data_IF_656395360733
#
_entry.id   IF_656395360733
#
_cell.length_a   1.000
_cell.length_b   1.000
_cell.length_c   1.000
_cell.angle_alpha   90.00
_cell.angle_beta   90.00
_cell.angle_gamma   90.00
#
_symmetry.space_group_name_H-M   'P 1'
#
loop_
_entity.id
_entity.type
_entity.pdbx_description
1 polymer ?
#
# COMPACT_ATOMS: atom_id res chain seq x y z
N UNK A 1 9.25 -75.79 10.06
CA UNK A 1 10.67 -74.79 10.02
C UNK A 1 10.40 -74.58 8.64
N UNK A 2 10.48 -73.42 7.83
CA UNK A 2 10.22 -72.01 8.57
C UNK A 2 9.56 -71.33 7.47
N UNK A 3 8.90 -69.85 8.06
CA UNK A 3 8.51 -68.88 7.77
C UNK A 3 9.07 -68.18 6.38
N UNK A 4 8.30 -68.25 5.69
CA UNK A 4 9.22 -66.72 4.69
C UNK A 4 7.97 -65.91 4.58
N UNK A 5 7.92 -64.56 5.45
CA UNK A 5 6.96 -63.41 5.35
C UNK A 5 7.02 -63.01 3.85
N UNK A 6 6.09 -61.98 3.20
CA UNK A 6 6.40 -61.22 2.44
C UNK A 6 7.40 -59.85 2.27
N UNK A 7 8.32 -59.95 1.35
CA UNK A 7 9.50 -59.23 0.94
C UNK A 7 9.51 -58.38 1.27
N UNK A 8 9.50 -57.81 2.44
CA UNK A 8 9.83 -55.65 2.63
C UNK A 8 10.57 -55.72 1.57
N UNK A 9 10.49 -54.69 0.81
CA UNK A 9 11.00 -53.87 -0.37
C UNK A 9 11.98 -52.64 0.73
N UNK A 10 12.46 -51.97 0.28
CA UNK A 10 13.50 -50.84 1.16
C UNK A 10 12.45 -49.97 1.52
N UNK A 11 11.92 -49.62 2.82
CA UNK A 11 11.72 -48.48 3.71
C UNK A 11 12.03 -47.41 3.85
N UNK A 12 11.76 -46.49 2.28
CA UNK A 12 11.89 -45.17 2.27
C UNK A 12 10.91 -44.06 3.11
N UNK A 13 11.29 -43.82 3.67
CA UNK A 13 10.26 -42.57 4.33
C UNK A 13 8.74 -41.80 4.21
N UNK A 14 7.73 -42.71 4.67
CA UNK A 14 6.03 -42.75 4.32
C UNK A 14 6.27 -41.15 3.47
N UNK A 15 5.33 -41.54 2.90
CA UNK A 15 4.45 -40.34 1.77
C UNK A 15 3.27 -39.96 2.29
N UNK A 16 2.53 -38.83 2.71
CA UNK A 16 1.87 -38.42 3.35
C UNK A 16 0.80 -37.50 1.81
N UNK A 17 -0.42 -38.17 1.60
CA UNK A 17 -1.14 -38.11 0.97
C UNK A 17 -1.83 -36.59 1.05
N UNK A 18 -1.23 -35.67 -0.14
CA UNK A 18 -2.08 -34.49 -0.11
C UNK A 18 -3.57 -34.00 -0.13
N UNK A 19 -4.33 -34.96 -0.70
CA UNK A 19 -5.81 -35.17 -0.85
C UNK A 19 -6.38 -35.12 0.27
N UNK A 20 -6.47 -36.52 1.44
CA UNK A 20 -6.62 -37.33 2.51
C UNK A 20 -5.55 -37.08 3.99
N UNK A 21 -4.57 -36.18 3.29
CA UNK A 21 -3.39 -36.56 4.68
C UNK A 21 -2.82 -37.30 5.39
N UNK A 22 -3.29 -38.93 4.66
CA UNK A 22 -2.80 -40.12 5.44
C UNK A 22 -1.83 -40.60 4.81
N UNK A 23 -1.00 -41.04 5.61
CA UNK A 23 0.32 -41.69 5.80
C UNK A 23 -0.05 -42.90 4.56
N UNK A 24 0.97 -43.04 4.15
CA UNK A 24 1.23 -44.07 2.52
C UNK A 24 2.81 -44.90 2.82
N UNK A 25 3.23 -45.90 2.55
CA UNK A 25 4.27 -46.65 2.38
C UNK A 25 4.73 -45.58 1.20
N UNK A 26 6.45 -45.93 0.72
CA UNK A 26 7.03 -45.19 -0.01
C UNK A 26 7.13 -45.67 -1.47
N UNK A 27 6.86 -46.55 -1.58
CA UNK A 27 6.46 -47.39 -2.83
C UNK A 27 5.11 -47.61 -3.20
N UNK A 28 3.92 -46.89 -2.63
CA UNK A 28 2.66 -46.53 -3.46
C UNK A 28 2.59 -45.21 -4.79
N UNK A 29 2.18 -45.21 -5.09
CA UNK A 29 2.26 -44.68 -6.36
C UNK A 29 0.72 -43.57 -5.98
N UNK A 30 -0.03 -44.13 -5.23
CA UNK A 30 -1.69 -44.02 -5.04
C UNK A 30 -2.42 -44.29 -3.30
N UNK A 31 -2.77 -43.42 -3.00
CA UNK A 31 -3.33 -43.28 -1.81
C UNK A 31 -3.95 -44.35 -1.02
N UNK A 32 -3.82 -45.30 -0.39
CA UNK A 32 -4.38 -46.63 0.33
C UNK A 32 -5.86 -46.20 0.68
N UNK A 33 -5.94 -44.52 1.41
CA UNK A 33 -7.33 -44.15 1.70
C UNK A 33 -8.86 -43.46 0.42
N UNK A 34 -8.16 -42.84 -0.06
CA UNK A 34 -8.65 -42.16 -0.75
C UNK A 34 -8.16 -42.23 -2.68
N UNK A 35 -7.51 -43.12 -2.90
CA UNK A 35 -6.97 -42.86 -4.40
C UNK A 35 -6.31 -42.16 -4.67
N UNK A 36 -5.98 -40.95 -4.07
CA UNK A 36 -5.24 -39.51 -5.23
C UNK A 36 -4.09 -40.31 -5.54
N UNK A 37 -3.02 -39.67 -6.89
CA UNK A 37 -1.51 -40.46 -7.11
C UNK A 37 -1.33 -39.40 -5.96
N UNK A 38 0.11 -40.06 -5.32
CA UNK A 38 1.14 -40.02 -4.19
C UNK A 38 2.39 -38.85 -5.00
N UNK A 39 2.30 -38.73 -6.60
CA UNK A 39 3.78 -38.40 -7.00
C UNK A 39 3.43 -37.14 -7.79
N UNK A 40 2.70 -36.56 -7.79
CA UNK A 40 2.80 -35.26 -8.28
C UNK A 40 2.23 -34.46 -7.42
N UNK A 41 3.17 -33.09 -6.85
CA UNK A 41 1.84 -32.44 -6.32
C UNK A 41 1.01 -31.69 -7.65
N UNK A 42 -0.29 -30.96 -7.42
CA UNK A 42 -1.20 -31.10 -8.77
C UNK A 42 -0.33 -29.61 -9.42
N UNK A 43 -0.58 -30.14 -10.87
CA UNK A 43 0.58 -29.20 -11.32
C UNK A 43 -0.34 -28.10 -11.34
N UNK A 44 0.44 -26.49 -10.56
CA UNK A 44 -0.30 -25.37 -10.68
C UNK A 44 -0.06 -25.14 -11.81
N UNK A 45 -0.77 -24.64 -12.68
CA UNK A 45 -0.34 -23.43 -14.38
C UNK A 45 0.74 -22.52 -14.00
N UNK A 46 1.54 -22.06 -14.31
CA UNK A 46 2.19 -20.83 -14.04
C UNK A 46 1.55 -19.85 -13.95
N UNK A 47 1.38 -19.28 -12.83
CA UNK A 47 -0.03 -18.02 -12.62
C UNK A 47 0.42 -16.94 -13.93
N UNK A 48 -0.60 -16.65 -14.78
CA UNK A 48 0.23 -15.66 -15.75
C UNK A 48 -0.10 -14.36 -15.01
N UNK A 49 1.14 -13.44 -15.33
CA UNK A 49 1.73 -12.21 -14.95
C UNK A 49 0.54 -11.12 -15.89
N UNK A 50 0.16 -10.78 -14.58
CA UNK A 50 -0.78 -9.74 -15.08
C UNK A 50 -0.76 -7.96 -14.96
N UNK A 51 -1.13 -7.24 -15.60
CA UNK A 51 -0.83 -5.62 -15.63
C UNK A 51 -1.16 -5.17 -14.09
N UNK A 52 -1.69 -5.88 -13.19
CA UNK A 52 -1.08 -5.37 -11.58
C UNK A 52 0.49 -5.73 -11.34
N UNK A 53 0.76 -6.92 -11.62
CA UNK A 53 1.78 -7.84 -11.30
C UNK A 53 3.11 -6.58 -12.25
N UNK A 54 2.73 -6.26 -13.37
CA UNK A 54 3.99 -5.41 -13.84
C UNK A 54 3.50 -3.83 -13.19
N UNK A 55 2.43 -3.46 -12.63
CA UNK A 55 2.77 -2.12 -12.19
C UNK A 55 3.36 -1.91 -10.64
N UNK A 56 3.16 -3.25 -10.09
CA UNK A 56 3.69 -3.62 -8.97
C UNK A 56 5.04 -3.48 -8.96
N UNK A 57 6.04 -4.06 -9.75
CA UNK A 57 7.25 -4.83 -10.15
C UNK A 57 7.88 -3.34 -10.34
N UNK A 58 7.19 -2.35 -11.47
CA UNK A 58 7.67 -1.25 -11.88
C UNK A 58 7.62 0.20 -11.00
N UNK A 59 6.26 0.18 -10.07
CA UNK A 59 6.80 0.94 -8.93
C UNK A 59 7.80 0.90 -7.69
N UNK A 60 8.25 -1.09 -6.96
CA UNK A 60 9.24 -1.45 -6.42
C UNK A 60 10.52 -1.04 -6.86
N UNK A 61 10.90 -1.06 -8.81
CA UNK A 61 11.96 -0.61 -8.83
C UNK A 61 12.37 0.90 -9.17
N UNK A 62 11.15 1.46 -9.45
CA UNK A 62 10.96 3.21 -9.50
C UNK A 62 11.18 4.06 -7.94
N UNK A 63 10.65 3.08 -6.89
CA UNK A 63 11.10 3.58 -5.34
C UNK A 63 12.55 3.44 -5.00
N UNK A 64 13.53 2.95 -5.83
CA UNK A 64 15.24 3.26 -6.10
C UNK A 64 15.53 4.41 -6.13
N UNK A 65 15.60 5.40 -6.99
CA UNK A 65 16.29 6.58 -7.26
C UNK A 65 15.51 6.97 -6.48
N UNK A 66 14.14 7.31 -5.98
CA UNK A 66 13.25 7.83 -5.17
C UNK A 66 14.11 8.00 -3.83
N UNK A 67 14.49 6.68 -3.37
CA UNK A 67 15.04 6.50 -2.05
C UNK A 67 16.56 7.35 -2.19
N UNK A 68 17.55 7.18 -3.63
CA UNK A 68 18.80 7.60 -3.69
C UNK A 68 18.51 9.41 -3.55
N UNK A 69 18.06 10.00 -4.08
CA UNK A 69 17.31 11.24 -4.14
C UNK A 69 16.67 11.82 -2.36
N UNK A 70 16.29 10.77 -1.84
CA UNK A 70 15.35 11.07 -0.46
C UNK A 70 17.14 11.26 0.26
N UNK A 71 17.91 10.54 0.40
CA UNK A 71 18.79 10.12 0.73
C UNK A 71 20.01 11.29 0.75
N UNK A 72 19.96 11.80 -1.11
CA UNK A 72 20.65 12.94 -1.00
C UNK A 72 20.36 14.48 -0.35
N UNK A 73 19.01 14.40 -0.35
CA UNK A 73 18.31 15.64 -0.11
C UNK A 73 18.32 15.76 1.57
N UNK A 74 18.50 14.61 2.71
CA UNK A 74 18.88 14.40 3.97
C UNK A 74 20.02 14.68 4.56
N UNK A 75 21.05 14.31 3.51
CA UNK A 75 22.46 14.80 3.71
C UNK A 75 22.64 16.08 3.41
N UNK A 76 21.90 17.22 2.45
CA UNK A 76 21.79 18.42 1.94
C UNK A 76 20.88 19.08 3.48
N UNK A 77 20.36 18.35 3.95
CA UNK A 77 19.47 19.28 5.29
C UNK A 77 20.27 19.14 5.87
N UNK A 78 21.02 18.31 6.76
CA UNK A 78 21.87 18.41 7.76
C UNK A 78 23.01 19.02 7.20
N UNK A 79 23.48 18.79 6.11
CA UNK A 79 24.56 20.58 5.67
C UNK A 79 24.26 21.84 6.27
N UNK A 80 22.93 21.55 5.62
CA UNK A 80 22.05 22.96 5.64
C UNK A 80 22.46 23.51 6.97
N UNK A 81 22.38 22.79 8.02
CA UNK A 81 22.99 23.15 9.37
C UNK A 81 24.17 24.95 9.19
N UNK A 82 24.81 24.17 8.68
CA UNK A 82 25.97 25.05 8.55
C UNK A 82 25.89 26.53 7.65
N UNK A 83 24.87 26.40 7.04
CA UNK A 83 24.41 27.36 5.89
C UNK A 83 23.48 28.41 6.91
N UNK A 84 22.46 27.69 7.52
CA UNK A 84 21.92 28.57 8.44
C UNK A 84 22.56 29.12 9.58
N UNK A 85 23.52 28.46 10.20
CA UNK A 85 24.24 29.50 11.38
C UNK A 85 23.96 30.57 10.85
N UNK A 86 25.04 31.13 10.14
CA UNK A 86 25.25 32.49 9.80
C UNK A 86 24.00 33.23 9.83
N UNK A 87 22.56 32.99 9.57
CA UNK A 87 21.34 33.52 9.84
C UNK A 87 20.85 33.37 10.96
N UNK A 88 21.30 33.40 11.91
CA UNK A 88 20.57 33.50 13.34
C UNK A 88 19.89 34.76 13.54
N UNK A 89 20.55 35.62 13.13
CA UNK A 89 19.43 36.78 12.69
C UNK A 89 18.25 36.95 12.64
N UNK A 90 18.37 36.07 11.74
CA UNK A 90 16.59 36.03 11.22
C UNK A 90 15.60 35.44 11.89
N UNK A 91 14.34 35.65 11.71
CA UNK A 91 13.28 35.61 12.35
C UNK A 91 12.55 34.48 11.29
N UNK A 92 11.51 33.54 12.07
CA UNK A 92 10.49 32.45 11.68
C UNK A 92 9.35 32.56 12.39
N UNK A 93 8.10 32.20 11.43
CA UNK A 93 7.07 32.16 12.44
C UNK A 93 6.30 31.24 12.66
N UNK A 94 6.06 30.39 13.31
CA UNK A 94 5.37 29.08 13.55
C UNK A 94 3.98 29.53 13.55
N UNK A 95 3.11 28.30 12.92
CA UNK A 95 1.51 28.96 12.28
C UNK A 95 0.45 27.97 12.70
N UNK A 96 -0.87 28.26 13.02
CA UNK A 96 -1.40 27.35 12.83
C UNK A 96 -2.34 27.58 11.45
N UNK A 97 -2.56 26.37 10.85
CA UNK A 97 -3.71 26.04 9.36
C UNK A 97 -5.07 26.29 9.84
N UNK A 98 -5.37 27.34 9.98
CA UNK A 98 -6.71 27.24 9.93
C UNK A 98 -8.04 27.91 8.19
N UNK A 99 -8.68 28.09 7.77
CA UNK A 99 -8.80 28.97 6.61
C UNK A 99 -7.86 30.29 6.14
N UNK A 100 -7.39 30.50 6.72
CA UNK A 100 -5.99 31.46 7.00
C UNK A 100 -4.91 30.83 7.87
N UNK A 101 -3.64 30.98 7.22
CA UNK A 101 -2.57 30.85 7.83
C UNK A 101 -2.41 31.72 9.19
N UNK A 102 -2.56 31.27 10.44
CA UNK A 102 -2.25 32.30 11.61
C UNK A 102 -1.01 32.35 12.39
N UNK A 103 -0.57 33.47 11.95
CA UNK A 103 0.81 33.22 13.04
C UNK A 103 0.96 33.24 14.74
N UNK A 104 1.39 32.40 15.49
CA UNK A 104 1.30 32.24 16.74
C UNK A 104 2.52 32.37 17.71
N UNK A 105 3.73 32.49 17.07
CA UNK A 105 5.57 32.56 17.98
C UNK A 105 5.96 32.60 17.12
N UNK A 106 6.60 33.77 17.03
CA UNK A 106 8.01 34.09 16.57
C UNK A 106 9.33 33.54 17.13
N UNK A 107 9.81 33.19 16.41
CA UNK A 107 10.93 32.26 16.77
C UNK A 107 12.53 33.08 16.14
N UNK A 108 13.09 33.74 16.84
CA UNK A 108 14.54 34.67 16.29
C UNK A 108 15.64 34.30 16.90
N UNK A 109 16.81 34.75 16.72
CA UNK A 109 18.25 34.31 17.48
C UNK A 109 18.32 33.02 17.20
N UNK A 110 18.86 32.93 18.60
CA UNK A 110 19.25 30.66 18.66
C UNK A 110 18.27 29.91 18.46
N UNK A 111 17.03 30.51 19.14
CA UNK A 111 15.69 29.62 18.80
C UNK A 111 15.08 29.20 17.19
N UNK A 112 15.31 29.89 16.52
CA UNK A 112 15.25 30.06 15.02
C UNK A 112 16.55 28.79 14.31
N UNK A 113 17.65 29.21 15.12
CA UNK A 113 18.81 27.88 14.68
C UNK A 113 18.42 26.81 15.29
N UNK A 114 18.34 26.38 17.01
CA UNK A 114 17.69 25.31 17.10
C UNK A 114 16.71 24.38 16.57
N UNK A 115 15.33 25.55 16.39
CA UNK A 115 14.35 24.76 15.07
C UNK A 115 14.84 24.06 14.32
N UNK A 116 15.31 24.91 13.41
CA UNK A 116 15.94 24.32 12.35
C UNK A 116 16.69 22.90 12.52
N UNK A 117 17.51 23.08 13.39
CA UNK A 117 18.61 21.68 13.95
C UNK A 117 17.19 20.55 14.53
N UNK A 118 16.44 20.27 14.24
CA UNK A 118 14.55 20.00 15.35
C UNK A 118 14.22 19.72 14.01
N UNK A 119 14.07 20.53 12.65
CA UNK A 119 13.44 20.43 11.82
C UNK A 119 14.43 18.99 10.91
N UNK A 120 16.12 19.11 10.50
CA UNK A 120 16.79 18.30 10.33
C UNK A 120 16.87 16.82 10.77
N UNK A 121 16.86 16.58 12.25
CA UNK A 121 16.34 15.90 12.79
C UNK A 121 14.87 14.93 12.51
N UNK A 122 14.10 15.77 12.90
CA UNK A 122 12.62 15.31 12.40
C UNK A 122 13.02 14.25 11.19
N UNK A 123 13.47 14.93 10.22
CA UNK A 123 13.66 14.53 8.91
C UNK A 123 14.08 13.43 8.59
N UNK A 124 15.89 13.51 9.40
CA UNK A 124 16.96 12.26 9.33
C UNK A 124 16.17 11.10 10.24
N UNK A 125 15.45 11.66 11.25
CA UNK A 125 14.69 10.41 12.08
C UNK A 125 13.58 9.58 11.23
N UNK A 126 12.93 10.27 10.56
CA UNK A 126 11.65 9.64 9.57
C UNK A 126 12.11 9.04 8.41
N UNK A 127 13.72 9.62 8.18
CA UNK A 127 14.03 8.55 7.24
C UNK A 127 14.70 7.03 7.41
N UNK A 128 15.41 7.27 8.82
CA UNK A 128 15.94 5.78 9.10
C UNK A 128 14.44 5.26 9.41
N UNK A 129 14.07 5.58 10.40
CA UNK A 129 12.94 4.93 10.24
C UNK A 129 12.39 4.10 9.51
N UNK A 130 11.84 4.88 8.30
CA UNK A 130 11.37 4.29 6.90
C UNK A 130 12.24 3.31 5.96
N UNK A 131 13.37 3.78 6.44
CA UNK A 131 14.35 2.94 5.86
C UNK A 131 14.59 1.17 7.13
N UNK A 132 14.54 1.89 8.35
CA UNK A 132 14.70 0.06 8.93
C UNK A 132 13.39 -0.30 8.56
N UNK A 133 11.84 -0.03 8.96
CA UNK A 133 10.92 -0.63 8.44
C UNK A 133 10.69 -1.49 6.68
N UNK A 134 11.94 -0.84 5.97
CA UNK A 134 11.82 -1.14 4.41
C UNK A 134 12.50 -2.34 4.35
N UNK A 135 13.40 -2.51 5.20
CA UNK A 135 14.65 -2.89 4.78
C UNK A 135 14.63 -4.89 4.52
N UNK A 136 13.67 -5.50 5.31
CA UNK A 136 12.64 -6.85 5.46
C UNK A 136 11.73 -7.05 4.02
N UNK A 137 10.82 -6.14 4.06
CA UNK A 137 10.24 -6.36 3.13
C UNK A 137 10.50 -5.75 1.44
N UNK A 138 11.23 -5.25 1.13
CA UNK A 138 11.98 -4.70 -0.41
C UNK A 138 12.46 -6.10 -1.03
N UNK A 139 12.91 -6.65 -0.37
CA UNK A 139 13.43 -7.80 -0.88
C UNK A 139 12.58 -8.83 -2.09
N UNK A 140 11.71 -8.67 -1.28
CA UNK A 140 10.13 -9.40 -1.86
C UNK A 140 10.01 -8.50 -2.97
N UNK A 141 9.28 -7.26 -2.87
CA UNK A 141 9.15 -6.70 -3.59
C UNK A 141 9.94 -6.26 -4.96
N UNK A 142 11.12 -6.14 -4.68
CA UNK A 142 12.13 -6.00 -5.80
C UNK A 142 12.30 -7.41 -6.56
N UNK A 143 12.06 -8.47 -6.23
CA UNK A 143 11.94 -10.23 -6.60
C UNK A 143 10.16 -10.31 -7.20
N UNK A 144 9.16 -9.21 -6.94
CA UNK A 144 8.06 -9.10 -7.62
C UNK A 144 7.34 -10.37 -6.70
N UNK A 145 7.54 -10.59 -5.72
CA UNK A 145 6.80 -11.77 -5.05
C UNK A 145 5.76 -10.78 -4.23
N UNK A 146 4.57 -11.86 -4.02
CA UNK A 146 3.28 -10.87 -3.17
C UNK A 146 3.47 -10.79 -1.63
N UNK A 147 3.61 -9.75 -1.17
CA UNK A 147 3.78 -9.41 -0.03
C UNK A 147 2.38 -9.17 0.77
N UNK A 148 2.13 -9.15 1.91
CA UNK A 148 0.59 -9.59 2.91
C UNK A 148 0.44 -7.91 2.84
N UNK A 149 1.90 -7.17 3.43
CA UNK A 149 1.66 -5.37 3.49
C UNK A 149 3.06 -4.91 2.63
N UNK A 150 3.06 -3.60 2.08
CA UNK A 150 3.53 -3.28 1.05
C UNK A 150 4.60 -2.57 2.05
N UNK A 151 5.94 -2.77 1.80
CA UNK A 151 7.09 -1.64 2.61
C UNK A 151 6.29 0.09 2.61
N UNK A 152 6.82 0.55 3.66
CA UNK A 152 7.06 2.30 4.04
C UNK A 152 7.29 3.37 2.68
N UNK A 153 8.21 2.60 2.37
CA UNK A 153 9.25 2.97 0.96
C UNK A 153 8.08 3.06 0.03
N UNK A 154 7.60 1.53 -0.41
CA UNK A 154 7.30 1.84 -1.33
C UNK A 154 5.75 2.17 -1.49
N UNK A 155 4.95 2.43 -0.39
CA UNK A 155 3.74 3.18 -0.21
C UNK A 155 3.38 4.74 -0.64
N UNK A 156 4.76 5.29 0.05
CA UNK A 156 5.61 6.78 0.08
C UNK A 156 6.06 6.83 -1.34
N UNK A 157 6.59 5.79 -2.15
CA UNK A 157 7.16 5.91 -3.53
C UNK A 157 5.83 6.17 -4.75
N UNK A 158 5.12 5.26 -4.63
CA UNK A 158 3.68 4.84 -5.48
C UNK A 158 2.96 6.51 -5.07
N UNK A 159 2.45 6.80 -3.71
CA UNK A 159 1.87 7.80 -3.88
C UNK A 159 1.89 9.51 -4.29
N UNK A 160 3.72 9.34 -3.90
CA UNK A 160 4.81 10.14 -4.70
C UNK A 160 4.62 10.43 -6.17
N UNK A 161 4.61 9.12 -7.07
CA UNK A 161 4.37 9.27 -8.53
C UNK A 161 3.02 9.31 -8.81
N UNK A 162 2.13 8.96 -7.88
CA UNK A 162 0.48 9.56 -8.65
C UNK A 162 0.30 10.70 -8.32
N UNK A 163 1.07 11.56 -7.29
CA UNK A 163 0.58 13.26 -7.12
C UNK A 163 1.36 13.58 -8.41
N UNK A 164 2.77 13.35 -8.32
CA UNK A 164 3.44 13.23 -8.69
C UNK A 164 2.64 13.94 -10.59
N UNK A 165 2.58 12.53 -10.93
CA UNK A 165 1.68 12.52 -12.23
C UNK A 165 0.23 12.96 -12.61
N UNK A 166 -0.51 13.57 -11.28
CA UNK A 166 -1.73 14.16 -11.12
C UNK A 166 -1.12 16.00 -11.57
N UNK A 167 -0.32 16.35 -10.87
CA UNK A 167 0.20 17.41 -10.89
C UNK A 167 0.83 18.11 -12.16
N UNK A 168 1.07 17.28 -12.54
CA UNK A 168 1.76 17.44 -14.21
C UNK A 168 0.26 17.48 -15.05
N UNK A 169 -0.56 16.35 -15.01
CA UNK A 169 -1.89 16.77 -15.92
C UNK A 169 -2.67 17.95 -15.56
N UNK A 170 -2.73 18.26 -13.96
CA UNK A 170 -3.46 19.49 -13.96
C UNK A 170 -2.81 20.52 -14.60
N UNK A 171 -1.43 20.85 -14.37
CA UNK A 171 -0.78 22.15 -14.75
C UNK A 171 -0.68 22.02 -16.41
N UNK A 172 -0.30 20.86 -17.42
CA UNK A 172 -0.72 20.67 -18.60
C UNK A 172 -2.24 21.52 -19.11
N UNK A 173 -2.95 20.76 -18.08
CA UNK A 173 -4.60 21.15 -18.41
C UNK A 173 -5.02 22.72 -17.96
N UNK A 174 -4.40 23.31 -17.66
CA UNK A 174 -4.61 24.96 -16.80
C UNK A 174 -3.56 25.52 -17.95
N UNK A 175 -2.51 24.97 -17.93
CA UNK A 175 -1.71 25.40 -19.51
C UNK A 175 -2.34 25.63 -20.49
N UNK A 176 -3.17 24.87 -20.88
CA UNK A 176 -3.43 24.68 -22.18
C UNK A 176 -4.80 25.58 -22.21
N UNK A 177 -5.79 26.33 -21.66
CA UNK A 177 -6.41 26.79 -21.65
C UNK A 177 -6.36 28.23 -21.25
N UNK A 178 -4.73 28.63 -21.58
CA UNK A 178 -3.74 29.71 -21.99
C UNK A 178 -3.92 30.59 -20.52
N UNK A 179 -3.81 30.09 -19.39
CA UNK A 179 -3.69 30.80 -17.97
C UNK A 179 -1.79 30.26 -17.65
N UNK A 180 -1.56 30.79 -17.29
CA UNK A 180 0.02 30.55 -15.95
C UNK A 180 -0.17 30.84 -15.03
N UNK A 181 -0.07 29.13 -13.80
CA UNK A 181 -0.25 29.53 -13.19
C UNK A 181 1.00 30.24 -12.53
N UNK A 182 0.88 31.21 -11.59
CA UNK A 182 1.73 31.71 -10.69
C UNK A 182 2.61 30.72 -9.89
N UNK A 183 3.86 30.94 -9.31
CA UNK A 183 4.30 30.04 -8.48
C UNK A 183 4.98 31.63 -7.58
N UNK A 184 4.83 31.10 -5.92
CA UNK A 184 6.17 32.39 -5.32
C UNK A 184 7.30 32.64 -6.21
N UNK A 185 8.37 33.70 -5.74
CA UNK A 185 9.55 33.39 -6.01
C UNK A 185 10.57 32.90 -5.30
N UNK A 186 10.88 31.69 -6.05
CA UNK A 186 12.08 30.94 -5.47
C UNK A 186 13.05 30.99 -5.98
N UNK A 187 12.93 31.96 -7.43
CA UNK A 187 14.72 32.40 -7.74
C UNK A 187 15.34 33.27 -6.85
N UNK A 188 15.15 34.29 -6.22
CA UNK A 188 15.41 35.29 -5.35
C UNK A 188 15.50 34.72 -4.03
N UNK A 189 15.12 33.23 -3.69
CA UNK A 189 15.51 33.25 -2.24
C UNK A 189 16.98 32.69 -2.36
N UNK A 190 17.61 32.63 -0.93
CA UNK A 190 19.13 32.00 -0.99
C UNK A 190 18.64 30.99 -0.73
N UNK A 191 20.18 30.05 -0.84
CA UNK A 191 20.11 28.11 -0.52
C UNK A 191 19.74 28.14 0.72
N UNK A 192 19.80 28.84 1.47
CA UNK A 192 20.21 28.24 3.39
C UNK A 192 18.38 28.92 3.13
N UNK A 193 17.25 29.24 3.09
CA UNK A 193 16.49 30.16 2.76
C UNK A 193 15.27 29.36 2.26
N UNK A 194 15.28 28.69 1.61
CA UNK A 194 15.46 27.66 0.49
C UNK A 194 15.20 26.24 1.51
N UNK A 195 16.78 25.92 2.08
CA UNK A 195 16.05 24.82 2.17
C UNK A 195 15.49 24.86 3.66
N UNK A 196 15.86 26.38 4.78
CA UNK A 196 15.00 26.38 5.81
C UNK A 196 13.61 26.29 5.48
N UNK A 197 12.75 27.07 4.77
CA UNK A 197 11.90 27.08 4.43
C UNK A 197 10.46 25.94 3.65
N UNK A 198 11.71 24.96 3.03
CA UNK A 198 11.29 24.00 2.54
C UNK A 198 11.10 22.31 3.78
N UNK A 199 11.88 22.69 4.69
CA UNK A 199 12.34 21.66 6.01
C UNK A 199 11.30 22.30 7.11
N UNK A 200 11.33 23.11 7.01
CA UNK A 200 9.78 24.09 7.70
C UNK A 200 8.26 22.99 7.20
N UNK A 201 8.53 23.94 6.08
CA UNK A 201 6.72 23.03 5.48
C UNK A 201 6.89 21.58 5.59
N UNK A 202 8.00 20.98 5.20
CA UNK A 202 8.20 19.08 5.50
C UNK A 202 7.33 18.82 6.75
N UNK A 203 8.20 19.58 8.14
CA UNK A 203 7.89 18.97 9.01
C UNK A 203 6.85 19.93 9.88
N UNK A 204 6.35 21.35 10.41
CA UNK A 204 5.69 21.48 10.70
C UNK A 204 4.20 21.49 9.80
N UNK A 205 4.05 21.88 8.42
CA UNK A 205 2.78 21.82 8.03
C UNK A 205 2.51 20.02 8.37
N UNK A 206 3.01 19.18 8.40
CA UNK A 206 2.67 18.25 8.72
C UNK A 206 2.24 17.77 10.13
N UNK A 207 2.74 18.68 11.25
CA UNK A 207 2.02 18.61 12.88
C UNK A 207 0.89 19.37 12.35
N UNK A 208 0.80 20.61 12.06
CA UNK A 208 -0.22 21.61 12.47
C UNK A 208 -1.53 20.87 11.67
N UNK A 209 -1.45 19.85 10.58
CA UNK A 209 -2.68 19.40 9.53
C UNK A 209 -2.57 17.81 10.22
N UNK A 210 -1.85 17.02 10.28
CA UNK A 210 -1.86 16.03 10.40
C UNK A 210 -2.23 15.45 12.34
N UNK A 211 -1.59 16.08 12.90
CA UNK A 211 -1.72 15.87 14.64
C UNK A 211 -3.00 16.70 14.83
N UNK A 212 -2.71 18.12 14.15
CA UNK A 212 -3.90 19.10 14.95
C UNK A 212 -4.97 18.76 14.27
N UNK A 213 -5.43 18.49 13.22
CA UNK A 213 -6.80 18.51 12.38
C UNK A 213 -7.04 16.82 12.19
N UNK A 214 -6.29 15.94 12.55
CA UNK A 214 -6.67 14.46 11.90
C UNK A 214 -6.63 13.55 13.75
N UNK A 215 -5.18 13.77 14.14
CA UNK A 215 -4.90 12.99 15.30
C UNK A 215 -5.67 13.71 16.64
N UNK A 216 -5.36 14.75 17.03
CA UNK A 216 -6.47 15.25 17.89
C UNK A 216 -7.85 15.70 18.13
N UNK A 217 -8.37 15.70 17.16
CA UNK A 217 -9.57 15.29 16.89
C UNK A 217 -10.85 14.07 17.35
N UNK A 218 -9.54 13.08 16.26
CA UNK A 218 -9.61 11.31 16.50
C UNK A 218 -9.79 11.03 17.82
N UNK A 219 -8.77 11.64 18.82
CA UNK A 219 -8.28 11.64 19.83
C UNK A 219 -9.77 12.06 20.79
N UNK A 220 -10.22 12.85 20.98
CA UNK A 220 -11.35 13.45 21.07
C UNK A 220 -12.66 12.79 21.12
N UNK A 221 -13.09 11.93 19.58
CA UNK A 221 -13.89 11.51 19.22
C UNK A 221 -14.23 10.01 19.70
N UNK A 222 -12.59 9.65 19.74
CA UNK A 222 -12.56 8.00 20.24
C UNK A 222 -13.32 7.94 21.95
N UNK A 223 -12.55 9.41 22.60
CA UNK A 223 -13.04 9.12 23.93
C UNK A 223 -14.06 9.01 24.28
N UNK A 224 -15.49 9.86 23.64
CA UNK A 224 -16.49 9.40 23.68
C UNK A 224 -17.02 8.62 23.02
N UNK A 225 -16.21 7.98 22.12
CA UNK A 225 -16.63 6.11 21.91
C UNK A 225 -16.01 4.91 22.23
N UNK A 226 -15.48 5.15 22.92
CA UNK A 226 -14.34 4.07 24.20
C UNK A 226 -15.33 3.06 25.08
N UNK A 227 -16.48 3.30 25.04
CA UNK A 227 -17.19 2.82 25.79
C UNK A 227 -18.15 2.27 25.11
N UNK A 228 -18.29 1.91 23.56
CA UNK A 228 -19.24 1.73 22.86
C UNK A 228 -17.81 0.42 21.60
N UNK A 229 -16.95 0.62 21.45
CA UNK A 229 -16.42 0.14 20.40
C UNK A 229 -15.52 -0.42 20.92
N UNK A 230 -15.04 -1.50 21.15
CA UNK A 230 -13.93 -3.11 21.49
C UNK A 230 -12.66 -2.34 20.60
N UNK A 231 -12.43 -1.93 19.92
CA UNK A 231 -11.98 -2.17 18.98
C UNK A 231 -10.85 -0.26 18.69
N UNK A 232 -12.16 0.74 19.20
CA UNK A 232 -11.09 1.56 19.83
C UNK A 232 -10.80 2.12 21.27
N UNK A 233 -11.11 1.15 21.93
CA UNK A 233 -10.25 0.96 22.90
C UNK A 233 -8.62 0.42 23.22
N UNK A 234 -8.96 -0.63 21.89
CA UNK A 234 -7.11 -1.32 22.00
C UNK A 234 -6.09 0.28 21.74
N UNK A 235 -6.87 1.53 21.07
CA UNK A 235 -6.03 2.33 20.54
C UNK A 235 -5.37 3.39 21.12
N UNK A 236 -3.56 3.17 20.71
CA UNK A 236 -2.82 3.98 22.07
C UNK A 236 -2.72 5.33 22.06
N UNK A 237 -2.70 6.05 23.42
CA UNK A 237 -2.48 7.42 22.94
C UNK A 237 -1.68 8.05 21.75
N UNK A 238 -0.39 7.45 21.68
CA UNK A 238 0.59 7.30 20.90
C UNK A 238 0.64 7.52 19.07
N UNK A 239 -0.96 6.97 19.09
CA UNK A 239 -1.23 7.07 17.63
C UNK A 239 -1.97 8.04 17.20
N UNK A 240 -2.15 8.57 17.86
CA UNK A 240 -2.96 10.21 17.89
C UNK A 240 -2.45 11.14 17.18
N UNK A 241 -0.75 11.13 18.01
CA UNK A 241 -0.03 12.09 18.24
C UNK A 241 1.04 11.59 16.37
N UNK A 242 1.55 10.17 16.54
CA UNK A 242 2.70 9.64 15.68
C UNK A 242 1.72 9.21 14.26
N UNK A 243 0.22 9.08 14.65
CA UNK A 243 -0.17 8.36 13.31
C UNK A 243 0.18 7.11 13.17
N UNK A 244 -0.13 6.18 12.40
CA UNK A 244 -0.15 4.35 12.21
C UNK A 244 -0.80 4.05 13.01
N UNK A 245 -1.61 2.87 11.67
CA UNK A 245 -2.46 1.51 12.46
C UNK A 245 -3.97 1.83 12.25
N UNK A 246 -4.42 2.51 11.44
CA UNK A 246 -5.39 3.36 11.88
C UNK A 246 -6.37 2.53 10.78
N UNK A 247 -7.58 2.14 10.63
CA UNK A 247 -8.68 1.49 9.67
C UNK A 247 -9.12 2.91 9.19
N UNK A 248 -9.53 3.09 7.88
CA UNK A 248 -10.12 4.19 7.09
C UNK A 248 -11.36 3.79 7.44
N UNK A 249 -12.45 4.10 8.42
CA UNK A 249 -13.96 4.30 8.79
C UNK A 249 -14.23 5.71 8.04
N UNK A 250 -15.74 5.84 8.68
CA UNK A 250 -16.40 7.13 8.18
C UNK A 250 -15.57 8.28 8.85
N UNK A 251 -15.08 8.12 10.25
CA UNK A 251 -14.76 9.56 11.12
C UNK A 251 -13.61 10.01 9.98
N UNK A 252 -12.79 8.71 10.41
CA UNK A 252 -11.50 9.25 9.65
C UNK A 252 -11.38 9.44 8.42
N UNK A 253 -11.58 9.07 7.26
CA UNK A 253 -12.27 9.40 5.97
C UNK A 253 -12.73 10.75 5.93
N UNK A 254 -13.60 11.91 7.09
CA UNK A 254 -14.41 12.39 6.81
C UNK A 254 -13.20 13.46 7.72
N UNK A 255 -12.67 13.37 8.69
CA UNK A 255 -11.26 13.56 9.60
C UNK A 255 -9.60 14.11 7.92
N UNK A 256 -9.84 13.40 7.11
CA UNK A 256 -8.76 13.12 6.36
C UNK A 256 -9.15 13.93 5.33
N UNK A 257 -10.65 14.00 4.79
CA UNK A 257 -11.24 15.21 3.68
C UNK A 257 -10.76 16.57 4.14
N UNK A 258 -11.37 16.36 5.36
CA UNK A 258 -11.72 18.11 6.25
C UNK A 258 -10.03 18.86 6.14
N UNK A 259 -9.27 17.75 6.66
CA UNK A 259 -7.44 18.29 6.68
C UNK A 259 -7.47 18.69 5.30
N UNK A 260 -7.66 17.84 4.58
CA UNK A 260 -6.85 17.64 2.93
C UNK A 260 -7.45 19.37 2.36
N UNK A 261 -8.81 19.78 2.53
CA UNK A 261 -9.11 20.70 1.87
C UNK A 261 -8.70 22.18 2.19
N UNK A 262 -8.75 21.62 4.07
CA UNK A 262 -7.69 23.01 5.06
C UNK A 262 -6.50 23.05 4.41
N UNK A 263 -5.83 22.37 3.94
CA UNK A 263 -4.23 21.92 3.36
C UNK A 263 -4.39 23.11 2.19
N UNK A 264 -5.48 21.87 1.18
CA UNK A 264 -5.34 22.88 -0.32
C UNK A 264 -5.94 24.78 0.15
N UNK A 265 -6.85 24.72 0.94
CA UNK A 265 -6.93 26.27 0.90
C UNK A 265 -5.82 27.34 1.08
N UNK A 266 -4.72 26.97 2.85
CA UNK A 266 -3.88 27.54 3.15
C UNK A 266 -2.89 27.53 1.98
N UNK A 267 -2.81 27.16 1.20
CA UNK A 267 -1.57 27.42 -0.25
C UNK A 267 -1.85 28.42 -0.81
N UNK A 268 -3.74 29.17 -0.96
CA UNK A 268 -3.93 29.94 -1.63
C UNK A 268 -3.17 31.73 -1.33
N UNK A 269 -2.71 31.82 -0.16
CA UNK A 269 -2.44 32.75 0.09
C UNK A 269 -0.65 32.94 -0.25
N UNK A 270 0.06 32.49 -0.63
CA UNK A 270 1.19 32.07 -0.92
C UNK A 270 1.47 31.89 -2.44
N UNK A 271 0.14 30.97 -2.85
CA UNK A 271 0.54 30.51 -4.28
C UNK A 271 -1.11 30.93 -5.27
N UNK A 272 -1.32 30.63 -6.20
CA UNK A 272 -2.46 30.96 -7.00
C UNK A 272 -3.11 30.23 -6.71
N UNK A 273 -4.96 30.76 -7.57
CA UNK A 273 -5.86 29.20 -6.60
C UNK A 273 -5.87 28.15 -7.19
N UNK A 274 -5.38 28.06 -8.23
CA UNK A 274 -4.78 27.00 -9.08
C UNK A 274 -4.39 25.93 -8.52
N UNK A 275 -3.41 26.34 -6.68
CA UNK A 275 -2.45 25.46 -6.42
C UNK A 275 -3.79 24.77 -4.78
N UNK A 276 -5.09 25.35 -5.01
CA UNK A 276 -6.00 24.46 -4.28
C UNK A 276 -5.53 22.70 -4.39
N UNK A 277 -6.45 22.59 -5.59
CA UNK A 277 -6.20 21.50 -5.86
C UNK A 277 -5.03 20.29 -6.22
N UNK A 278 -4.10 20.54 -7.06
CA UNK A 278 -2.69 19.99 -5.96
C UNK A 278 -2.87 19.68 -5.40
N UNK A 279 -2.82 20.75 -4.37
CA UNK A 279 -2.48 20.96 -2.68
C UNK A 279 -3.71 19.79 -1.84
N UNK A 280 -4.82 20.01 -2.33
CA UNK A 280 -5.88 18.94 -1.75
C UNK A 280 -5.43 17.52 -2.41
N UNK A 281 -5.40 16.97 -3.29
CA UNK A 281 -4.81 16.00 -4.12
C UNK A 281 -3.49 15.55 -2.88
N UNK A 282 -2.66 16.32 -2.57
CA UNK A 282 -1.55 15.93 -1.78
C UNK A 282 -1.88 15.64 -0.63
N UNK A 283 -2.55 16.41 0.11
CA UNK A 283 -3.15 16.50 1.74
C UNK A 283 -4.11 15.16 1.62
N UNK A 284 -4.76 14.55 0.40
CA UNK A 284 -5.30 13.11 0.73
C UNK A 284 -4.12 12.63 0.84
N UNK A 285 -3.18 12.22 0.12
CA UNK A 285 -1.97 11.33 -0.04
C UNK A 285 -1.54 11.51 1.71
N UNK A 286 -0.65 12.82 2.02
CA UNK A 286 -0.46 12.81 3.48
C UNK A 286 -0.94 12.60 4.30
N UNK A 287 -1.70 12.94 4.49
CA UNK A 287 -3.38 12.19 5.09
C UNK A 287 -3.47 10.69 5.39
N UNK A 288 -3.57 10.08 4.27
CA UNK A 288 -3.91 8.70 4.05
C UNK A 288 -2.22 8.26 4.35
N UNK A 289 -1.11 8.44 4.63
CA UNK A 289 0.11 7.90 4.92
C UNK A 289 0.33 8.47 6.89
N UNK A 290 -0.38 9.55 6.92
CA UNK A 290 -1.15 9.47 8.44
C UNK A 290 -1.47 8.55 9.67
N UNK A 291 -2.37 8.50 8.68
CA UNK A 291 -3.31 7.66 9.22
C UNK A 291 -3.56 5.82 9.37
N UNK A 292 -2.21 5.50 8.11
CA UNK A 292 -1.82 4.48 8.07
C UNK A 292 -0.06 3.84 8.19
N UNK A 293 0.78 4.71 8.22
CA UNK A 293 1.98 4.38 8.60
C UNK A 293 2.06 5.25 9.95
N UNK A 294 2.32 6.42 9.69
CA UNK A 294 2.02 7.52 10.33
C UNK A 294 2.81 8.69 9.85
N UNK A 295 3.12 10.22 11.13
CA UNK A 295 3.65 10.96 10.53
C UNK A 295 5.10 11.47 9.88
N UNK A 296 5.85 10.33 9.86
CA UNK A 296 7.05 10.28 9.28
C UNK A 296 6.72 9.69 8.09
N UNK A 297 5.69 9.28 7.80
CA UNK A 297 5.92 8.77 6.05
C UNK A 297 5.08 10.00 5.62
N UNK A 298 4.37 10.83 6.16
CA UNK A 298 3.56 11.59 5.43
C UNK A 298 5.11 12.95 5.37
N UNK A 299 5.96 13.05 6.55
CA UNK A 299 6.87 13.95 6.38
C UNK A 299 7.81 13.73 5.01
N UNK A 300 8.31 12.68 5.08
CA UNK A 300 8.72 11.87 4.01
C UNK A 300 8.34 12.21 2.39
N UNK A 301 7.35 12.00 2.47
CA UNK A 301 6.13 12.48 1.28
C UNK A 301 6.15 13.63 0.87
N UNK A 302 6.14 14.52 1.47
CA UNK A 302 6.49 15.91 1.87
C UNK A 302 7.08 16.38 1.45
N UNK A 303 8.56 16.32 2.07
CA UNK A 303 10.12 16.76 1.99
C UNK A 303 10.42 15.94 0.68
N UNK A 304 9.70 14.97 0.00
CA UNK A 304 10.48 14.55 -1.59
C UNK A 304 9.74 15.57 -2.30
N UNK A 305 8.65 16.16 -2.21
CA UNK A 305 8.10 17.25 -3.11
C UNK A 305 8.97 18.35 -2.84
N UNK A 306 9.15 18.98 -1.80
CA UNK A 306 9.81 20.37 -1.62
C UNK A 306 11.22 20.28 -2.11
N UNK A 307 11.89 19.25 -1.77
CA UNK A 307 13.56 19.35 -1.55
C UNK A 307 13.81 18.37 -3.52
N UNK A 308 12.72 18.06 -4.08
CA UNK A 308 13.03 17.45 -5.52
C UNK A 308 13.94 18.25 -6.61
N UNK A 309 14.18 19.82 -6.59
CA UNK A 309 14.82 20.08 -7.26
C UNK A 309 15.72 21.18 -6.18
N UNK A 310 15.93 20.67 -5.17
CA UNK A 310 17.12 21.44 -3.99
C UNK A 310 18.87 21.21 -4.44
N UNK A 311 18.32 19.81 -5.39
CA UNK A 311 19.92 19.49 -5.69
C UNK A 311 20.79 20.29 -6.84
N UNK A 312 19.47 21.05 -7.58
CA UNK A 312 20.12 21.83 -8.60
C UNK A 312 20.05 23.02 -8.23
N UNK A 313 20.01 23.45 -6.86
CA UNK A 313 20.44 24.97 -6.25
C UNK A 313 21.63 24.86 -5.58
N UNK A 314 22.07 23.42 -4.79
CA UNK A 314 23.28 23.23 -4.51
C UNK A 314 24.27 22.60 -5.65
N UNK A 315 24.45 22.19 -6.57
CA UNK A 315 25.04 22.63 -7.96
C UNK A 315 24.66 23.23 -8.76
N UNK A 316 25.05 24.10 -9.02
CA UNK A 316 23.98 25.13 -10.54
C UNK A 316 24.88 24.81 -11.47
N UNK A 317 24.32 24.86 -12.76
CA UNK A 317 25.03 24.67 -13.32
C UNK A 317 25.65 22.93 -14.45
N UNK A 318 24.83 21.95 -13.62
CA UNK A 318 25.52 21.04 -13.50
C UNK A 318 24.17 20.39 -14.57
N UNK A 319 24.78 20.57 -15.97
CA UNK A 319 23.99 19.41 -16.97
C UNK A 319 23.52 18.26 -16.41
N UNK A 320 24.24 17.78 -16.43
CA UNK A 320 24.40 15.92 -16.00
C UNK A 320 22.95 15.80 -14.90
N UNK A 321 22.91 16.82 -13.78
CA UNK A 321 21.96 16.80 -12.82
C UNK A 321 20.92 17.21 -13.13
N UNK A 322 20.69 17.95 -14.42
CA UNK A 322 18.84 18.17 -15.00
C UNK A 322 18.91 17.64 -15.78
N UNK A 323 19.66 16.35 -16.98
CA UNK A 323 19.52 15.74 -17.34
C UNK A 323 18.63 14.76 -16.45
N UNK A 324 19.58 14.09 -15.60
CA UNK A 324 19.03 13.34 -14.36
C UNK A 324 18.01 13.14 -13.91
N UNK A 325 17.39 14.43 -13.16
CA UNK A 325 16.22 14.86 -12.71
C UNK A 325 14.91 15.07 -13.25
N UNK A 326 15.30 15.14 -14.59
CA UNK A 326 14.18 15.52 -15.79
C UNK A 326 13.86 13.94 -16.24
N UNK A 327 14.85 13.35 -16.53
CA UNK A 327 14.62 12.01 -17.19
C UNK A 327 13.88 11.05 -16.08
N UNK A 328 14.53 11.11 -14.72
CA UNK A 328 13.98 10.27 -13.77
C UNK A 328 12.66 10.84 -13.22
N UNK A 329 12.30 12.37 -13.63
CA UNK A 329 11.00 12.82 -13.41
C UNK A 329 9.88 12.37 -14.03
N UNK A 330 10.42 12.49 -15.41
CA UNK A 330 9.64 11.61 -16.54
C UNK A 330 9.63 10.21 -16.19
N UNK A 331 10.23 9.40 -15.58
CA UNK A 331 9.79 8.25 -15.59
C UNK A 331 8.77 7.92 -14.47
N UNK A 332 9.01 8.98 -12.96
CA UNK A 332 8.26 9.22 -11.93
C UNK A 332 6.72 9.20 -12.60
N UNK A 333 6.33 10.31 -13.67
CA UNK A 333 5.08 10.62 -14.02
C UNK A 333 4.31 9.67 -14.97
N UNK A 334 5.62 8.94 -15.59
CA UNK A 334 4.94 7.53 -16.43
C UNK A 334 4.53 6.30 -15.59
N UNK A 335 5.07 6.29 -14.95
CA UNK A 335 5.14 5.32 -13.60
C UNK A 335 3.70 5.55 -12.64
N UNK A 336 3.75 6.83 -12.35
CA UNK A 336 2.90 7.32 -11.49
C UNK A 336 1.29 7.68 -12.24
N UNK A 337 1.33 7.43 -13.87
CA UNK A 337 -0.32 7.48 -14.35
C UNK A 337 -0.59 5.77 -13.92
N UNK A 338 -0.23 5.42 -13.82
CA UNK A 338 -0.44 3.89 -13.45
C UNK A 338 -1.05 3.44 -12.46
N UNK A 339 -0.31 4.75 -10.95
CA UNK A 339 -0.34 4.32 -9.74
C UNK A 339 -1.89 5.36 -9.34
N UNK A 340 -1.90 6.09 -10.44
CA UNK A 340 -3.24 7.27 -10.13
C UNK A 340 -4.50 6.76 -9.92
N UNK A 341 -4.36 6.17 -11.63
CA UNK A 341 -5.42 5.44 -11.75
C UNK A 341 -5.86 4.23 -11.09
N UNK A 342 -4.89 3.74 -10.65
CA UNK A 342 -5.08 2.93 -9.09
C UNK A 342 -6.16 2.91 -8.12
N UNK A 343 -5.08 4.07 -7.94
CA UNK A 343 -5.32 4.98 -6.70
C UNK A 343 -6.79 5.69 -6.86
N UNK A 344 -7.27 5.84 -7.35
CA UNK A 344 -8.64 6.34 -7.91
C UNK A 344 -9.18 5.91 -7.78
N UNK A 345 -9.28 3.91 -8.76
CA UNK A 345 -10.17 3.04 -8.85
C UNK A 345 -10.60 2.53 -7.82
N UNK A 346 -9.41 2.32 -6.54
CA UNK A 346 -9.25 1.92 -4.95
C UNK A 346 -10.40 2.68 -4.27
N UNK A 347 -10.40 4.10 -4.55
CA UNK A 347 -10.83 5.01 -3.58
C UNK A 347 -12.47 4.94 -4.21
N UNK A 348 -12.72 5.06 -5.31
CA UNK A 348 -14.24 5.00 -6.11
C UNK A 348 -14.38 3.55 -5.59
N UNK A 349 -13.99 2.49 -5.64
CA UNK A 349 -14.77 1.20 -5.25
C UNK A 349 -14.60 1.47 -3.38
N UNK A 350 -14.35 1.52 -2.62
CA UNK A 350 -14.14 1.95 -1.27
C UNK A 350 -16.11 3.24 -1.40
N UNK A 351 -16.03 3.91 -2.05
CA UNK A 351 -17.13 5.00 -2.04
C UNK A 351 -18.11 4.48 -2.07
N UNK A 352 -18.34 3.44 -3.57
CA UNK A 352 -19.45 2.84 -3.59
C UNK A 352 -20.19 1.84 -3.24
N UNK A 353 -18.35 1.04 -2.30
CA UNK A 353 -18.53 -0.17 -1.98
C UNK A 353 -18.70 -1.68 -3.07
N UNK A 354 -18.60 -1.50 -4.21
CA UNK A 354 -18.01 -1.67 -5.15
C UNK A 354 -16.54 -2.39 -5.94
N UNK A 355 -16.06 -3.77 -6.18
CA UNK A 355 -14.96 -3.47 -6.48
C UNK A 355 -14.61 -3.09 -7.75
N UNK A 356 -14.11 -1.68 -8.06
CA UNK A 356 -13.13 -1.75 -9.01
C UNK A 356 -12.24 -1.68 -9.31
N UNK A 357 -12.07 -2.28 -10.72
CA UNK A 357 -10.57 -2.86 -11.02
C UNK A 357 -9.40 -1.44 -10.66
N UNK A 358 -8.37 -2.46 -10.45
CA UNK A 358 -7.85 -4.05 -10.54
C UNK A 358 -8.52 -5.02 -9.87
N UNK A 359 -9.52 -5.03 -8.66
CA UNK A 359 -9.86 -5.69 -7.71
C UNK A 359 -11.15 -6.85 -8.26
N UNK A 360 -11.87 -6.12 -9.67
CA UNK A 360 -12.84 -6.91 -10.17
C UNK A 360 -11.88 -7.69 -11.40
N UNK A 361 -11.36 -8.86 -11.38
CA UNK A 361 -11.12 -9.65 -12.33
C UNK A 361 -11.61 -9.22 -13.82
N UNK A 362 -11.03 -8.91 -14.82
CA UNK A 362 -11.37 -8.56 -16.41
C UNK A 362 -12.04 -9.76 -16.67
N UNK A 363 -13.83 -9.89 -17.26
CA UNK A 363 -14.12 -10.76 -17.99
C UNK A 363 -13.01 -11.29 -18.57
N UNK A 364 -12.00 -11.90 -18.63
CA UNK A 364 -11.92 -12.60 -20.06
C UNK A 364 -12.87 -13.53 -20.39
N UNK A 365 -13.24 -13.54 -21.28
CA UNK A 365 -14.33 -14.37 -22.14
C UNK A 365 -13.13 -15.85 -22.14
N UNK A 366 -14.44 -16.63 -21.74
CA UNK A 366 -13.76 -17.82 -21.06
C UNK A 366 -13.11 -18.48 -22.28
N UNK A 367 -11.64 -18.56 -22.35
CA UNK A 367 -11.23 -19.73 -23.13
C UNK A 367 -12.08 -21.02 -22.73
N UNK A 368 -12.45 -21.22 -23.71
CA UNK A 368 -13.53 -22.43 -23.50
C UNK A 368 -12.65 -23.60 -22.39
N UNK A 369 -13.16 -23.93 -21.01
CA UNK A 369 -13.64 -25.21 -20.87
C UNK A 369 -12.88 -25.92 -21.34
N UNK A 370 -11.17 -26.22 -21.67
CA UNK A 370 -10.93 -27.53 -22.13
C UNK A 370 -11.09 -28.30 -20.83
N UNK A 371 -12.54 -29.44 -21.62
CA UNK A 371 -12.59 -30.45 -20.48
C UNK A 371 -11.64 -31.58 -20.18
N UNK A 372 -10.70 -31.68 -19.59
CA UNK A 372 -9.83 -32.71 -19.10
C UNK A 372 -10.75 -34.10 -19.39
N UNK A 373 -10.09 -34.60 -20.84
CA UNK A 373 -10.98 -35.76 -21.08
C UNK A 373 -10.33 -36.73 -20.54
N UNK A 374 -11.26 -37.39 -20.19
CA UNK A 374 -10.99 -38.66 -18.74
C UNK A 374 -10.48 -39.64 -19.69
N UNK A 375 -9.39 -39.77 -18.95
CA UNK A 375 -8.52 -41.52 -19.78
C UNK A 375 -9.68 -42.61 -19.90
N UNK A 376 -9.89 -43.06 -21.36
CA UNK A 376 -10.84 -44.17 -21.00
C UNK A 376 -9.81 -45.52 -21.52
N UNK A 377 -9.63 -45.91 -20.39
CA UNK A 377 -8.96 -47.28 -21.35
C UNK A 377 -9.53 -47.89 -22.51
N UNK A 378 -8.73 -48.64 -22.98
CA UNK A 378 -9.16 -49.19 -23.99
C UNK A 378 -9.69 -50.75 -23.81
N UNK A 379 -11.21 -50.72 -24.68
CA UNK A 379 -12.20 -51.32 -24.35
C UNK A 379 -11.61 -52.63 -25.31
N UNK A 380 -10.88 -54.19 -24.26
CA UNK A 380 -10.28 -54.93 -25.26
C UNK A 380 -11.77 -55.85 -24.77
N UNK A 381 -11.70 -56.79 -26.28
CA UNK A 381 -13.05 -57.12 -26.75
C UNK A 381 -13.71 -58.56 -25.27
N UNK A 382 -14.67 -59.39 -25.81
CA UNK A 382 -15.10 -60.50 -25.04
C UNK A 382 -16.39 -60.43 -24.72
N UNK A 383 -17.88 -60.04 -25.11
CA UNK A 383 -18.76 -60.20 -24.64
C UNK A 383 -19.39 -61.84 -24.12
N UNK A 384 -19.36 -61.86 -22.89
CA UNK A 384 -19.94 -62.89 -22.11
C UNK A 384 -21.41 -62.59 -21.33
N UNK A 385 -22.52 -63.44 -22.16
CA UNK A 385 -23.50 -62.83 -21.35
C UNK A 385 -24.34 -63.65 -20.16
N UNK A 386 -24.16 -62.91 -19.28
CA UNK A 386 -25.22 -63.43 -18.16
C UNK A 386 -26.65 -62.83 -17.60
N UNK A 387 -27.60 -63.90 -17.56
CA UNK A 387 -28.81 -63.23 -17.27
C UNK A 387 -28.96 -62.11 -15.95
N UNK A 388 -29.36 -60.91 -16.35
CA UNK A 388 -29.65 -59.70 -15.10
C UNK A 388 -31.22 -60.48 -14.46
N UNK A 389 -30.95 -61.06 -12.96
CA UNK A 389 -32.05 -60.78 -12.20
C UNK A 389 -32.00 -59.89 -11.56
N UNK A 390 -33.06 -58.68 -10.96
CA UNK A 390 -33.63 -57.47 -11.02
C UNK A 390 -34.14 -57.78 -9.57
N UNK A 391 -33.34 -57.08 -8.42
CA UNK A 391 -33.84 -57.09 -7.23
C UNK A 391 -34.37 -55.23 -7.22
N UNK A 392 -36.01 -55.39 -6.29
CA UNK A 392 -36.24 -54.26 -6.55
C UNK A 392 -35.54 -53.16 -5.20
N UNK A 393 -36.18 -52.04 -5.77
CA UNK A 393 -35.71 -50.25 -5.34
C UNK A 393 -35.48 -50.72 -3.92
N UNK A 394 -33.98 -50.01 -3.29
CA UNK A 394 -33.97 -49.51 -2.07
C UNK A 394 -33.96 -47.86 -1.72
N UNK A 395 -34.44 -47.64 -0.99
CA UNK A 395 -34.28 -46.30 -0.71
C UNK A 395 -32.85 -45.40 -1.39
N UNK A 396 -33.07 -44.58 -2.04
CA UNK A 396 -31.99 -43.29 -2.80
C UNK A 396 -31.76 -42.48 -1.39
N UNK A 397 -30.72 -43.06 -1.19
CA UNK A 397 -29.50 -42.08 -0.43
C UNK A 397 -29.14 -40.79 -1.18
N UNK A 398 -29.89 -39.91 -1.35
CA UNK A 398 -29.70 -38.58 -2.04
C UNK A 398 -28.03 -38.13 -1.46
N UNK A 399 -27.02 -38.28 -2.17
CA UNK A 399 -25.77 -37.47 -2.30
C UNK A 399 -25.76 -36.51 -1.91
N UNK A 400 -25.28 -35.76 -0.39
CA UNK A 400 -25.30 -34.46 -0.65
C UNK A 400 -24.21 -33.51 -1.80
N UNK A 401 -25.26 -32.51 -2.10
CA UNK A 401 -24.66 -31.60 -3.11
C UNK A 401 -23.46 -31.12 -3.25
N UNK A 402 -22.08 -31.75 -3.66
CA UNK A 402 -21.03 -32.18 -4.11
C UNK A 402 -20.65 -30.14 -4.60
N UNK A 403 -20.37 -29.12 -3.21
CA UNK A 403 -20.02 -27.52 -3.54
C UNK A 403 -19.24 -27.70 -4.69
N UNK A 404 -19.52 -26.64 -5.47
CA UNK A 404 -18.23 -26.51 -6.60
C UNK A 404 -16.96 -26.10 -6.34
N UNK A 405 -15.96 -25.93 -7.07
CA UNK A 405 -14.80 -25.81 -6.19
C UNK A 405 -14.89 -24.07 -6.27
N UNK A 406 -14.09 -23.43 -5.23
CA UNK A 406 -14.08 -22.05 -5.73
C UNK A 406 -13.76 -21.62 -6.79
N UNK A 407 -14.52 -20.64 -7.28
CA UNK A 407 -13.48 -20.19 -9.17
C UNK A 407 -12.70 -19.41 -9.08
N UNK A 408 -11.73 -18.69 -7.61
CA UNK A 408 -10.50 -18.71 -7.17
C UNK A 408 -9.75 -20.13 -6.69
N UNK A 409 -8.55 -20.80 -6.75
CA UNK A 409 -8.15 -21.97 -6.07
C UNK A 409 -6.85 -20.75 -5.27
N UNK A 410 -6.61 -19.67 -5.08
CA UNK A 410 -6.11 -18.54 -4.37
C UNK A 410 -6.65 -18.00 -2.80
N UNK A 411 -8.12 -18.10 -3.18
CA UNK A 411 -8.58 -17.37 -2.38
C UNK A 411 -8.74 -18.34 -0.64
N UNK A 412 -7.14 -18.22 -0.33
CA UNK A 412 -7.00 -18.15 1.12
C UNK A 412 -6.96 -17.15 2.12
N UNK A 413 -8.27 -17.34 2.61
CA UNK A 413 -8.89 -16.03 3.93
C UNK A 413 -10.25 -16.31 4.28
N UNK A 414 -10.30 -15.57 5.13
CA UNK A 414 -11.83 -15.23 5.57
C UNK A 414 -12.76 -14.63 4.65
N UNK A 415 -13.68 -15.00 4.21
CA UNK A 415 -14.68 -14.45 3.09
C UNK A 415 -15.82 -14.76 3.64
N UNK A 416 -16.39 -13.75 4.21
CA UNK A 416 -17.56 -13.27 4.83
C UNK A 416 -18.68 -14.07 3.61
N UNK A 417 -19.97 -14.57 4.21
CA UNK A 417 -20.93 -15.24 3.42
C UNK A 417 -21.81 -14.10 3.21
N UNK A 418 -22.41 -12.69 3.81
CA UNK A 418 -23.11 -11.88 3.77
C UNK A 418 -22.76 -11.13 2.85
N UNK A 419 -21.43 -10.50 2.98
CA UNK A 419 -20.81 -9.19 2.20
C UNK A 419 -19.59 -9.38 1.57
N UNK A 420 -19.27 -10.79 1.29
CA UNK A 420 -18.17 -10.86 0.51
C UNK A 420 -16.46 -10.09 0.77
N UNK A 421 -16.56 -9.48 2.36
CA UNK A 421 -15.24 -8.92 2.87
C UNK A 421 -14.41 -9.89 3.37
N UNK A 422 -13.20 -9.84 3.05
CA UNK A 422 -11.60 -10.74 3.44
C UNK A 422 -11.49 -10.39 5.03
N UNK A 423 -12.08 -9.59 5.44
CA UNK A 423 -11.32 -9.02 6.51
C UNK A 423 -12.48 -9.83 7.83
N UNK A 424 -11.84 -10.67 8.69
CA UNK A 424 -12.48 -10.78 9.71
C UNK A 424 -11.47 -10.28 11.00
N UNK A 425 -11.95 -10.29 12.22
CA UNK A 425 -11.63 -10.07 13.47
C UNK A 425 -12.08 -11.45 14.49
N UNK A 426 -11.41 -11.82 15.38
CA UNK A 426 -11.34 -13.20 16.00
C UNK A 426 -12.21 -12.59 17.64
N UNK A 427 -12.90 -13.13 17.90
CA UNK A 427 -13.81 -12.89 18.30
C UNK A 427 -14.76 -14.48 19.01
N UNK A 428 -14.46 -14.86 20.43
CA UNK A 428 -15.45 -15.91 20.56
C UNK A 428 -15.02 -17.53 20.18
N UNK A 429 -14.15 -17.62 19.34
CA UNK A 429 -14.10 -18.60 18.85
C UNK A 429 -14.08 -18.37 17.31
N UNK A 430 -14.84 -17.68 16.90
CA UNK A 430 -15.31 -17.39 16.07
C UNK A 430 -14.69 -15.91 14.91
N UNK A 431 -15.00 -16.59 13.85
CA UNK A 431 -14.44 -14.79 12.85
C UNK A 431 -15.31 -14.40 12.06
N UNK A 432 -15.70 -12.93 12.73
CA UNK A 432 -16.19 -12.38 12.55
C UNK A 432 -15.88 -11.14 11.66
N UNK A 433 -16.70 -10.99 10.60
CA UNK A 433 -16.73 -10.16 9.46
C UNK A 433 -16.17 -8.64 9.79
N UNK A 434 -15.15 -7.96 9.66
CA UNK A 434 -14.70 -6.50 10.36
C UNK A 434 -15.82 -5.31 9.10
N UNK A 435 -16.47 -5.83 8.14
CA UNK A 435 -17.52 -4.77 7.22
C UNK A 435 -18.95 -4.64 8.07
N UNK A 436 -19.80 -6.56 8.09
CA UNK A 436 -20.99 -6.36 8.51
C UNK A 436 -21.72 -7.26 9.75
N UNK A 437 -19.98 -7.42 10.13
CA UNK A 437 -20.07 -8.14 11.71
C UNK A 437 -21.37 -9.70 12.12
N UNK A 438 -21.34 -10.43 10.58
CA UNK A 438 -21.82 -11.35 10.49
C UNK A 438 -20.67 -13.26 10.76
N UNK A 439 -20.66 -13.88 10.93
CA UNK A 439 -20.04 -14.74 10.89
C UNK A 439 -20.01 -15.54 10.04
#
# INVERSE_FOLDING_TARGET
MTSEGPFQGPQGPARRCWSCGSDNPAHYNFCSRCGAPLAVPPYQPPKPVTLRDIGRILGAYSMLPLLILMAVNVAITIWGIGLVYPHMDMTMSLFIVTPRIVPILELGGLSFFLYYVFLALAIAISFVWMAWKTALPIQKELMGKSVKEHSPLFTIATLFMAVLAFNIIFYVIISSSGTTPTSPDLGSSSLWGLIYGFANASVWEEVVTRILLIGVPLLFIDLFRRSTSSSVRERKLHQYILGGGFGIGKVEAALLLFSSIMFGIAHVWNWDLWKIVPSFVAGLALGYLFLKLGVYASILLHFSFDFLSIPLNVWPGSLALQLGLGLMSMLWVSVGMVFLLYYLAKALGWMTGRRIWPDAPFRTRTANAMTYSAYRPPSGGGQVAYPQSRPSPGPQYQAPPISAPPLDPTAFGYRCRHCGNTEAHYEDGELICTRCRKT
#
